data_IF_317207933807
#
_entry.id   IF_317207933807
#
_cell.length_a   1.000
_cell.length_b   1.000
_cell.length_c   1.000
_cell.angle_alpha   90.00
_cell.angle_beta   90.00
_cell.angle_gamma   90.00
#
_symmetry.space_group_name_H-M   'P 1'
#
loop_
_entity.id
_entity.type
_entity.pdbx_description
1 polymer ?
#
# COMPACT_ATOMS: atom_id res chain seq x y z
N UNK A 1 -28.02 4.67 -0.29
CA UNK A 1 -26.79 4.98 0.89
C UNK A 1 -26.86 6.38 1.14
N UNK A 2 -26.31 6.72 2.75
CA UNK A 2 -26.90 7.73 3.10
C UNK A 2 -24.81 8.13 3.45
N UNK A 3 -24.54 9.32 2.94
CA UNK A 3 -22.98 10.07 3.02
C UNK A 3 -22.78 9.44 4.63
N UNK A 4 -23.34 9.60 5.54
CA UNK A 4 -23.03 8.80 6.80
C UNK A 4 -23.28 7.23 6.90
N UNK A 5 -23.79 6.50 6.39
CA UNK A 5 -23.27 4.81 6.34
C UNK A 5 -21.91 4.90 5.38
N UNK A 6 -21.50 5.74 4.21
CA UNK A 6 -20.14 5.55 3.79
C UNK A 6 -19.52 5.95 4.95
N UNK A 7 -19.48 7.06 5.65
CA UNK A 7 -18.31 7.38 6.20
C UNK A 7 -18.16 6.68 7.92
N UNK A 8 -19.31 5.62 8.13
CA UNK A 8 -19.15 4.49 9.05
C UNK A 8 -18.30 3.32 8.56
N UNK A 9 -18.80 2.72 6.94
CA UNK A 9 -17.92 2.07 6.37
C UNK A 9 -16.19 2.27 6.61
N UNK A 10 -15.86 3.65 6.20
CA UNK A 10 -14.87 4.17 5.88
C UNK A 10 -13.87 3.70 7.43
N UNK A 11 -14.30 4.29 8.65
CA UNK A 11 -14.51 3.68 9.83
C UNK A 11 -13.71 2.63 10.47
N UNK A 12 -15.02 1.41 9.71
CA UNK A 12 -15.15 0.23 9.83
C UNK A 12 -14.25 -0.58 9.53
N UNK A 13 -13.91 -0.07 7.94
CA UNK A 13 -12.75 -0.37 7.44
C UNK A 13 -11.35 0.10 8.06
N UNK A 14 -11.30 0.99 8.82
CA UNK A 14 -9.81 1.51 9.43
C UNK A 14 -9.80 1.04 10.68
N UNK A 15 -10.77 0.59 11.42
CA UNK A 15 -10.73 -0.32 12.48
C UNK A 15 -10.61 -1.93 11.97
N UNK A 16 -10.67 -2.62 10.60
CA UNK A 16 -10.22 -3.80 10.61
C UNK A 16 -8.65 -3.90 9.80
N UNK A 17 -8.41 -3.11 9.54
CA UNK A 17 -7.22 -2.84 8.89
C UNK A 17 -5.92 -2.73 10.19
N UNK A 18 -6.77 -1.75 10.96
CA UNK A 18 -5.26 -1.63 12.18
C UNK A 18 -5.54 -2.92 13.14
N UNK A 19 -7.01 -3.48 13.10
CA UNK A 19 -6.79 -4.88 13.96
C UNK A 19 -6.30 -5.94 13.48
N UNK A 20 -5.95 -6.12 12.28
CA UNK A 20 -5.50 -7.71 11.67
C UNK A 20 -4.02 -7.10 12.27
N UNK A 21 -3.28 -8.52 12.45
CA UNK A 21 -2.24 -8.53 12.33
C UNK A 21 -1.41 -8.26 11.21
N UNK A 22 0.05 -7.44 11.61
CA UNK A 22 0.53 -7.17 9.91
C UNK A 22 1.17 -7.80 9.32
N UNK A 23 0.58 -7.55 8.04
CA UNK A 23 1.17 -8.16 6.64
C UNK A 23 2.40 -8.70 6.69
N UNK A 24 3.23 -9.61 6.48
CA UNK A 24 4.09 -10.43 5.51
C UNK A 24 4.47 -11.00 4.68
N UNK A 25 3.51 -10.65 4.01
CA UNK A 25 3.24 -11.26 2.05
C UNK A 25 3.47 -9.90 1.46
N UNK A 26 3.12 -8.13 1.79
CA UNK A 26 3.01 -7.34 1.09
C UNK A 26 3.10 -6.46 1.70
N UNK A 27 4.61 -5.41 1.39
CA UNK A 27 5.11 -4.34 2.41
C UNK A 27 4.27 -3.14 2.23
N UNK A 28 3.77 -3.03 1.21
CA UNK A 28 2.13 -1.63 0.73
C UNK A 28 0.92 -1.66 1.79
N UNK A 29 0.90 -3.16 1.69
CA UNK A 29 -0.42 -3.57 3.01
C UNK A 29 -0.08 -3.23 4.44
N UNK A 30 1.46 -3.61 4.86
CA UNK A 30 1.80 -3.61 6.00
C UNK A 30 1.97 -1.75 6.46
N UNK A 31 2.59 -1.28 5.62
CA UNK A 31 2.69 0.77 5.99
C UNK A 31 1.24 1.23 5.88
N UNK A 32 0.50 0.12 4.77
CA UNK A 32 -0.82 0.89 5.16
C UNK A 32 -2.05 0.67 6.75
N UNK A 33 -1.65 -0.41 7.07
CA UNK A 33 -2.05 -0.85 8.28
C UNK A 33 -1.45 -0.03 9.28
N UNK A 34 -0.31 0.11 9.71
CA UNK A 34 0.72 1.10 10.13
C UNK A 34 0.14 2.27 10.31
N UNK A 35 0.12 2.64 9.60
CA UNK A 35 -0.38 4.56 9.14
C UNK A 35 -1.86 4.33 9.34
N UNK A 36 -2.57 3.38 9.46
CA UNK A 36 -4.07 3.34 9.82
C UNK A 36 -4.26 3.23 11.76
N UNK A 37 -3.23 2.61 11.83
CA UNK A 37 -3.03 2.25 13.83
C UNK A 37 -2.31 3.41 14.16
N UNK A 38 -1.66 4.30 13.15
CA UNK A 38 -1.26 5.88 13.27
C UNK A 38 -2.54 6.92 13.77
N UNK A 39 -3.27 7.06 12.50
CA UNK A 39 -4.53 7.50 12.44
C UNK A 39 -5.36 7.36 13.62
N UNK A 40 -5.58 5.86 13.89
CA UNK A 40 -6.57 5.85 14.64
C UNK A 40 -5.99 5.90 16.65
N UNK A 41 -4.46 5.97 16.92
CA UNK A 41 -4.21 6.06 18.33
C UNK A 41 -3.84 7.48 18.45
N UNK A 42 -3.25 8.12 17.43
CA UNK A 42 -2.65 9.82 17.38
C UNK A 42 -3.86 10.53 17.75
N UNK A 43 -3.46 11.53 18.30
CA UNK A 43 -4.48 13.02 18.26
C UNK A 43 -4.33 13.54 16.60
N UNK A 44 -5.83 13.47 15.56
CA UNK A 44 -5.58 13.97 14.41
C UNK A 44 -7.03 14.56 14.27
N UNK A 45 -7.36 15.78 13.70
CA UNK A 45 -8.20 16.74 12.98
C UNK A 45 -8.96 15.87 12.12
N UNK A 46 -8.49 15.11 11.02
CA UNK A 46 -9.11 14.64 9.78
C UNK A 46 -9.82 13.36 10.64
N UNK A 47 -9.41 12.69 11.45
CA UNK A 47 -10.32 11.49 12.27
C UNK A 47 -11.22 11.77 12.68
N UNK A 48 -10.80 13.09 13.79
CA UNK A 48 -12.45 13.70 14.30
C UNK A 48 -13.48 14.14 13.48
N UNK A 49 -13.42 14.95 12.52
CA UNK A 49 -13.73 15.09 11.16
C UNK A 49 -14.49 13.75 10.51
N UNK A 50 -13.92 12.80 10.43
CA UNK A 50 -14.55 11.65 10.00
C UNK A 50 -15.57 11.12 10.87
N UNK A 51 -15.17 10.96 11.92
CA UNK A 51 -16.21 10.13 13.33
C UNK A 51 -17.24 11.56 13.46
N UNK A 52 -16.94 12.87 12.57
CA UNK A 52 -18.25 13.70 13.11
C UNK A 52 -19.09 13.31 11.70
N UNK A 53 -18.99 12.88 10.84
CA UNK A 53 -19.50 12.97 9.51
C UNK A 53 -20.08 11.42 9.71
N UNK A 54 -20.02 10.51 10.72
CA UNK A 54 -19.87 9.48 10.81
C UNK A 54 -21.02 9.40 11.72
N UNK A 55 -21.51 10.73 12.86
CA UNK A 55 -22.10 10.30 13.73
C UNK A 55 -21.89 9.67 14.63
N UNK A 56 -20.30 9.55 15.20
CA UNK A 56 -19.39 8.71 15.83
C UNK A 56 -18.77 9.35 16.92
N UNK A 57 -18.61 8.99 18.32
CA UNK A 57 -17.86 9.90 19.26
C UNK A 57 -16.57 8.87 19.13
N UNK A 58 -15.60 10.03 18.52
CA UNK A 58 -14.00 9.74 18.76
C UNK A 58 -13.59 9.21 19.93
N UNK A 59 -13.55 9.84 21.03
CA UNK A 59 -13.15 9.04 21.81
C UNK A 59 -14.06 7.50 22.47
N UNK A 60 -14.88 7.60 22.10
CA UNK A 60 -15.05 6.03 22.12
C UNK A 60 -15.16 4.82 21.08
N UNK A 61 -15.27 5.63 20.08
CA UNK A 61 -14.08 4.59 19.05
C UNK A 61 -12.48 4.03 19.50
N UNK A 62 -11.65 5.29 20.27
CA UNK A 62 -10.20 5.32 20.62
C UNK A 62 -10.61 4.43 21.19
N UNK A 63 -11.34 3.97 22.93
CA UNK A 63 -11.33 4.10 23.46
C UNK A 63 -11.54 2.28 23.21
N UNK A 64 -12.70 2.08 22.50
CA UNK A 64 -12.91 0.39 22.14
C UNK A 64 -11.33 -0.33 20.94
N UNK A 65 -11.03 0.65 20.09
CA UNK A 65 -9.94 -0.11 19.25
C UNK A 65 -8.73 0.10 19.67
N UNK A 66 -8.17 1.16 20.24
CA UNK A 66 -6.81 0.83 21.05
C UNK A 66 -6.60 -0.56 21.59
N UNK A 67 -7.38 -1.41 22.97
CA UNK A 67 -7.31 -2.67 23.49
C UNK A 67 -6.93 -3.82 22.15
N UNK A 68 -8.19 -3.64 21.17
CA UNK A 68 -7.59 -4.36 19.70
C UNK A 68 -6.42 -4.00 19.19
N UNK A 69 -6.31 -2.99 19.19
CA UNK A 69 -4.96 -2.51 18.20
C UNK A 69 -3.79 -3.38 19.01
N UNK A 70 -3.87 -2.82 20.42
CA UNK A 70 -2.52 -3.58 21.46
C UNK A 70 -2.03 -4.95 21.22
N UNK A 71 -3.45 -5.71 21.10
CA UNK A 71 -3.43 -7.16 20.57
C UNK A 71 -2.68 -7.66 19.25
N UNK A 72 -3.39 -7.14 18.23
CA UNK A 72 -2.91 -6.95 17.57
C UNK A 72 -1.78 -7.04 17.41
N UNK A 73 -1.19 -5.88 18.09
CA UNK A 73 0.36 -5.63 18.00
C UNK A 73 1.46 -6.74 18.51
N UNK A 74 0.83 -7.85 19.91
CA UNK A 74 1.71 -8.67 20.32
C UNK A 74 2.02 -10.19 19.23
N UNK A 75 0.82 -9.77 18.05
CA UNK A 75 0.71 -10.87 17.21
C UNK A 75 1.89 -10.47 16.00
N UNK A 76 2.10 -9.27 15.69
CA UNK A 76 2.59 -9.18 14.52
C UNK A 76 4.03 -9.58 14.16
N UNK A 77 4.42 -10.20 13.01
CA UNK A 77 5.05 -10.91 12.66
C UNK A 77 6.33 -10.32 11.86
N UNK A 78 7.67 -10.14 12.00
CA UNK A 78 8.66 -9.25 11.53
C UNK A 78 8.41 -9.40 9.95
N UNK A 79 8.88 -8.22 9.16
CA UNK A 79 8.72 -8.71 7.66
C UNK A 79 9.86 -9.67 7.24
N UNK A 80 9.47 -10.30 6.23
CA UNK A 80 10.83 -11.40 5.91
C UNK A 80 11.82 -10.59 5.55
N UNK A 81 12.92 -11.41 5.74
CA UNK A 81 13.94 -10.59 4.93
C UNK A 81 14.10 -11.02 3.52
N UNK A 82 14.13 -10.23 2.47
CA UNK A 82 14.07 -10.10 1.57
C UNK A 82 15.28 -10.94 1.05
N UNK A 83 15.61 -12.05 0.56
CA UNK A 83 16.63 -13.18 0.05
C UNK A 83 16.87 -12.16 -1.19
N UNK A 84 18.04 -11.53 -0.79
CA UNK A 84 18.42 -11.12 -2.38
C UNK A 84 18.49 -12.24 -3.73
N UNK A 85 17.41 -12.14 -4.58
CA UNK A 85 17.58 -13.40 -5.32
C UNK A 85 18.79 -12.97 -6.09
N UNK A 86 19.70 -14.23 -5.83
CA UNK A 86 20.90 -14.52 -7.16
C UNK A 86 20.06 -14.37 -8.22
N UNK A 87 21.17 -12.96 -8.75
CA UNK A 87 21.05 -12.89 -9.81
C UNK A 87 21.39 -13.90 -10.62
N UNK A 88 20.28 -15.38 -11.19
CA UNK A 88 20.50 -15.97 -12.02
C UNK A 88 21.50 -15.57 -13.58
N UNK A 89 22.16 -15.10 -13.23
CA UNK A 89 23.47 -14.43 -14.60
C UNK A 89 23.21 -15.97 -15.48
N UNK A 90 21.85 -15.53 -16.40
CA UNK A 90 21.61 -16.76 -17.33
C UNK A 90 22.91 -16.87 -18.32
N UNK A 91 23.31 -17.58 -18.14
CA UNK A 91 24.89 -17.82 -18.68
C UNK A 91 24.63 -18.11 -20.13
N UNK A 92 24.60 -16.69 -21.62
CA UNK A 92 24.38 -16.79 -23.00
C UNK A 92 25.23 -17.78 -23.22
N UNK A 93 25.60 -18.80 -22.80
CA UNK A 93 26.65 -19.91 -23.62
C UNK A 93 25.75 -20.70 -23.75
N UNK A 94 24.86 -21.26 -24.88
CA UNK A 94 24.15 -22.33 -25.61
C UNK A 94 23.22 -21.60 -27.06
N UNK A 95 23.22 -20.35 -27.28
CA UNK A 95 22.84 -19.92 -29.03
C UNK A 95 23.60 -20.51 -29.75
N UNK A 96 24.62 -21.63 -30.11
CA UNK A 96 25.57 -22.04 -30.84
C UNK A 96 24.78 -22.28 -32.27
N UNK A 97 24.38 -21.21 -33.28
CA UNK A 97 24.38 -21.10 -34.64
C UNK A 97 22.65 -21.75 -35.35
N UNK A 98 21.92 -19.75 -35.80
CA UNK A 98 21.37 -19.99 -36.61
C UNK A 98 21.57 -18.54 -37.07
N UNK A 99 21.94 -18.32 -37.95
CA UNK A 99 21.27 -17.76 -39.14
C UNK A 99 20.56 -16.23 -38.81
N UNK A 100 20.38 -15.45 -39.00
CA UNK A 100 20.97 -14.91 -40.25
C UNK A 100 20.71 -12.93 -40.17
N UNK A 101 21.51 -11.92 -41.13
CA UNK A 101 21.83 -10.86 -41.07
C UNK A 101 20.05 -10.27 -41.50
N UNK A 102 20.26 -9.40 -40.16
CA UNK A 102 19.20 -8.46 -40.03
C UNK A 102 20.07 -6.69 -40.25
N UNK A 103 19.70 -6.62 -41.53
CA UNK A 103 20.06 -5.04 -41.54
C UNK A 103 19.75 -3.76 -41.48
N UNK A 104 20.47 -2.81 -40.48
CA UNK A 104 20.36 -1.62 -40.74
C UNK A 104 19.10 -0.98 -40.86
N UNK A 105 18.07 -1.18 -40.52
CA UNK A 105 16.89 0.16 -40.34
C UNK A 105 17.02 1.11 -39.33
N UNK A 106 18.01 2.20 -38.82
CA UNK A 106 17.93 3.31 -38.41
C UNK A 106 16.53 4.22 -38.89
N UNK A 107 15.41 3.73 -38.57
CA UNK A 107 13.91 4.92 -38.07
C UNK A 107 13.40 4.24 -37.12
N UNK A 108 13.68 4.39 -36.28
CA UNK A 108 12.10 5.51 -35.13
C UNK A 108 12.83 5.96 -34.14
N UNK A 109 12.96 7.55 -34.32
CA UNK A 109 12.98 8.21 -33.68
C UNK A 109 10.99 8.63 -33.07
N UNK A 110 10.68 8.60 -32.28
CA UNK A 110 9.59 9.11 -32.03
C UNK A 110 9.70 10.77 -31.90
N UNK A 111 8.77 11.47 -32.47
CA UNK A 111 8.89 13.02 -32.12
C UNK A 111 8.19 13.56 -30.89
N UNK A 112 9.07 13.60 -30.11
CA UNK A 112 8.72 14.73 -28.95
C UNK A 112 7.96 15.98 -29.12
N UNK A 113 6.71 15.59 -28.80
CA UNK A 113 6.17 16.71 -28.99
C UNK A 113 6.08 17.39 -28.19
N UNK A 114 6.51 19.04 -29.09
CA UNK A 114 6.65 20.10 -27.90
C UNK A 114 4.94 20.79 -27.48
N UNK A 115 5.63 21.38 -26.53
CA UNK A 115 4.46 22.14 -25.71
C UNK A 115 4.32 23.33 -26.26
N UNK A 116 3.17 23.95 -26.93
CA UNK A 116 2.79 25.67 -27.03
C UNK A 116 2.13 25.84 -26.09
N UNK A 117 2.71 27.14 -25.07
CA UNK A 117 1.97 28.13 -24.54
C UNK A 117 1.77 29.10 -25.42
N UNK A 118 -0.16 28.99 -25.11
CA UNK A 118 -0.56 30.96 -24.78
C UNK A 118 -2.02 30.73 -25.31
#
# INVERSE_FOLDING_TARGET
>A
MSDKELWRAVVQQAITDATQPLSTKRRSVRLDQVRTREWLTEPNSDFEDVCELAELDPVKVRKHVLPMIAEATKNDQPMPQRTRQRRVRFSARHTRGVGENISNDRRDRCPRVAQESV
#
